data_IF_121700506954
#
_entry.id   IF_121700506954
#
_cell.length_a   1.000
_cell.length_b   1.000
_cell.length_c   1.000
_cell.angle_alpha   90.00
_cell.angle_beta   90.00
_cell.angle_gamma   90.00
#
_symmetry.space_group_name_H-M   'P 1'
#
loop_
_entity.id
_entity.type
_entity.pdbx_description
1 polymer ?
#
# COMPACT_ATOMS: atom_id res chain seq x y z
N UNK A 1 -5.65 5.85 9.60
CA UNK A 1 -5.09 6.70 8.04
C UNK A 1 -6.30 6.88 7.38
N UNK A 2 -6.10 8.52 7.54
CA UNK A 2 -7.28 9.31 7.12
C UNK A 2 -7.09 9.12 5.31
N UNK A 3 -6.11 8.80 4.83
CA UNK A 3 -6.42 8.49 3.41
C UNK A 3 -6.57 7.08 2.71
N UNK A 4 -6.82 6.42 3.84
CA UNK A 4 -7.33 5.07 3.55
C UNK A 4 -8.94 4.86 3.50
N UNK A 5 -9.37 5.61 4.87
CA UNK A 5 -10.83 5.97 4.83
C UNK A 5 -11.33 7.06 3.66
N UNK A 6 -10.49 8.27 3.10
CA UNK A 6 -10.92 8.64 1.91
C UNK A 6 -11.51 7.25 0.87
N UNK A 7 -10.54 6.45 0.27
CA UNK A 7 -10.87 5.64 -0.59
C UNK A 7 -11.65 4.81 -0.09
N UNK A 8 -12.30 4.81 0.71
CA UNK A 8 -13.21 3.63 1.19
C UNK A 8 -14.45 3.43 0.40
N UNK A 9 -14.80 4.48 -0.28
CA UNK A 9 -15.60 4.51 -1.18
C UNK A 9 -15.61 3.73 -2.42
N UNK A 10 -14.12 3.59 -3.04
CA UNK A 10 -13.90 3.10 -4.37
C UNK A 10 -13.78 1.61 -3.42
N UNK A 11 -14.12 1.09 -2.46
CA UNK A 11 -14.48 -0.71 -2.44
C UNK A 11 -15.62 -0.96 -3.29
N UNK A 12 -16.53 -0.15 -3.43
CA UNK A 12 -18.17 -0.64 -4.09
C UNK A 12 -17.76 -0.44 -5.88
N UNK A 13 -16.56 0.25 -5.48
CA UNK A 13 -17.06 0.65 -7.77
C UNK A 13 -15.58 -0.37 -7.89
N UNK A 14 -14.73 -0.55 -7.50
CA UNK A 14 -13.60 -1.26 -7.77
C UNK A 14 -12.95 -2.90 -7.62
N UNK A 15 -13.05 -3.54 -8.51
CA UNK A 15 -12.66 -5.09 -8.53
C UNK A 15 -11.72 -4.81 -6.87
N UNK A 16 -12.09 -6.15 -6.25
CA UNK A 16 -11.29 -6.47 -4.43
C UNK A 16 -9.42 -6.62 -5.13
N UNK A 17 -9.18 -6.83 -6.09
CA UNK A 17 -7.74 -7.00 -6.61
C UNK A 17 -7.65 -5.62 -6.79
N UNK A 18 -7.83 -4.42 -7.55
CA UNK A 18 -7.60 -3.21 -7.46
C UNK A 18 -7.46 -2.32 -6.31
N UNK A 19 -8.73 -2.59 -5.65
CA UNK A 19 -8.82 -1.85 -4.02
C UNK A 19 -7.86 -2.43 -3.54
N UNK A 20 -7.63 -3.19 -2.71
CA UNK A 20 -6.22 -4.13 -2.26
C UNK A 20 -5.02 -3.40 -2.50
N UNK A 21 -4.74 -2.96 -4.24
CA UNK A 21 -3.81 -2.45 -4.89
C UNK A 21 -3.68 -1.14 -4.09
N UNK A 22 -4.58 -0.62 -4.56
CA UNK A 22 -4.58 1.10 -4.25
C UNK A 22 -4.32 1.21 -2.30
N UNK A 23 -5.33 0.57 -2.06
CA UNK A 23 -4.96 0.25 -0.46
C UNK A 23 -3.49 0.65 0.01
N UNK A 24 -2.97 -0.59 -0.66
CA UNK A 24 -1.42 -1.07 -0.04
C UNK A 24 -0.53 -0.19 -0.94
N UNK A 25 -0.43 0.86 -2.32
CA UNK A 25 0.27 2.20 -2.36
C UNK A 25 -0.39 2.70 -1.44
N UNK A 26 -0.90 3.81 -0.86
CA UNK A 26 -1.47 4.21 0.16
C UNK A 26 -0.47 3.96 1.56
N UNK A 27 -1.11 2.68 1.95
CA UNK A 27 0.00 2.05 2.92
C UNK A 27 1.26 2.62 3.05
N UNK A 28 1.58 1.90 1.68
CA UNK A 28 3.26 2.13 1.35
C UNK A 28 4.11 3.43 1.47
N UNK A 29 3.15 4.31 0.82
CA UNK A 29 3.80 6.07 0.33
C UNK A 29 3.41 6.31 1.75
N UNK A 30 2.43 6.05 2.71
CA UNK A 30 3.01 6.92 3.95
C UNK A 30 3.61 6.59 5.37
N UNK A 31 3.73 4.99 5.11
CA UNK A 31 4.55 4.50 6.29
C UNK A 31 5.61 4.48 5.89
N UNK A 32 6.85 4.67 4.73
CA UNK A 32 7.80 4.42 4.27
C UNK A 32 8.36 5.36 5.03
N UNK A 33 7.98 6.87 5.33
CA UNK A 33 8.69 7.83 5.81
C UNK A 33 8.74 7.61 7.16
N UNK A 34 7.87 6.20 8.11
CA UNK A 34 7.83 5.95 9.39
C UNK A 34 8.54 5.08 10.01
N UNK A 35 9.25 4.10 8.86
CA UNK A 35 9.47 2.96 9.34
C UNK A 35 11.04 2.55 8.01
N UNK A 36 12.26 2.54 9.12
CA UNK A 36 13.25 2.31 8.56
C UNK A 36 13.49 1.21 7.76
N UNK A 37 12.64 -0.03 7.14
CA UNK A 37 13.22 -0.96 6.88
C UNK A 37 12.01 -1.30 5.50
N UNK A 38 12.59 -2.17 4.71
CA UNK A 38 11.24 -2.94 3.89
C UNK A 38 10.70 -3.56 4.14
N UNK A 39 11.29 -4.76 5.09
CA UNK A 39 10.65 -5.53 6.03
C UNK A 39 9.43 -4.91 6.82
N UNK A 40 9.88 -4.30 7.41
CA UNK A 40 9.29 -3.33 8.19
C UNK A 40 7.39 -2.70 7.32
N UNK A 41 7.83 -2.03 6.25
CA UNK A 41 7.36 -1.42 5.57
C UNK A 41 5.54 -2.71 5.16
N UNK A 42 6.63 -3.56 4.73
CA UNK A 42 5.64 -4.84 4.47
C UNK A 42 4.93 -5.25 5.25
N UNK A 43 5.33 -5.22 6.43
CA UNK A 43 4.66 -6.41 7.72
C UNK A 43 3.73 -4.92 8.50
N UNK A 44 3.63 -3.35 8.08
CA UNK A 44 2.89 -2.46 8.60
C UNK A 44 1.74 -2.52 7.36
N UNK A 45 2.16 -2.84 6.07
CA UNK A 45 1.08 -1.97 4.80
C UNK A 45 0.62 -3.59 5.20
N UNK A 46 0.83 -5.27 4.83
CA UNK A 46 -0.31 -5.92 5.57
C UNK A 46 -0.70 -5.63 6.39
N UNK A 47 -0.86 -5.27 7.74
CA UNK A 47 -1.53 -4.83 9.15
C UNK A 47 -2.71 -4.51 8.77
N UNK A 48 -2.11 -2.97 7.83
CA UNK A 48 -3.61 -2.26 7.21
C UNK A 48 -4.55 -2.79 6.33
N UNK A 49 -4.08 -3.63 5.56
CA UNK A 49 -4.82 -5.05 4.39
C UNK A 49 -5.70 -5.61 4.89
N UNK A 50 -4.95 -5.96 6.38
CA UNK A 50 -5.64 -7.40 7.22
C UNK A 50 -6.90 -6.68 7.95
N UNK A 51 -6.38 -4.75 8.48
CA UNK A 51 -7.51 -4.43 9.13
C UNK A 51 -8.77 -3.85 8.39
N UNK A 52 -8.35 -4.10 6.90
CA UNK A 52 -9.70 -3.60 5.85
C UNK A 52 -10.41 -5.01 5.36
N UNK A 53 -9.89 -6.24 6.21
CA UNK A 53 -10.55 -7.54 5.71
C UNK A 53 -9.62 -7.65 3.81
N UNK A 54 -8.93 -7.21 3.62
CA UNK A 54 -8.08 -7.68 2.62
C UNK A 54 -7.24 -8.48 2.12
N UNK A 55 -6.99 -9.10 1.28
CA UNK A 55 -5.64 -10.06 0.75
C UNK A 55 -4.74 -8.55 1.51
N UNK A 56 -3.43 -9.85 1.72
CA UNK A 56 -2.27 -9.37 2.07
C UNK A 56 -1.23 -9.09 0.32
N UNK A 57 -0.29 -8.84 0.26
CA UNK A 57 1.05 -8.44 -0.19
C UNK A 57 1.66 -8.78 -0.37
N UNK A 58 2.55 -9.60 -1.23
CA UNK A 58 3.52 -10.00 -1.47
C UNK A 58 4.70 -8.91 -0.98
N UNK A 59 6.54 -9.06 -0.29
CA UNK A 59 7.16 -8.59 -0.25
C UNK A 59 7.79 -7.79 -1.39
N UNK A 60 7.32 -8.69 -2.54
CA UNK A 60 7.91 -7.93 -3.89
C UNK A 60 7.05 -6.68 -4.40
N UNK A 61 6.06 -6.95 -4.00
CA UNK A 61 5.26 -5.75 -4.31
C UNK A 61 5.77 -4.62 -3.66
N UNK A 62 6.25 -4.56 -2.60
CA UNK A 62 6.86 -3.15 -1.45
C UNK A 62 8.09 -3.16 -2.63
N UNK A 63 8.93 -4.08 -2.82
CA UNK A 63 10.76 -3.76 -3.22
C UNK A 63 9.81 -2.85 -4.59
N UNK A 64 8.70 -3.51 -5.43
CA UNK A 64 8.35 -3.19 -7.26
C UNK A 64 7.85 -1.46 -6.82
N UNK A 65 6.86 -1.17 -6.20
CA UNK A 65 6.35 -0.43 -5.94
C UNK A 65 6.72 1.00 -5.20
N UNK A 66 7.48 0.37 -4.48
CA UNK A 66 8.73 2.50 -4.07
C UNK A 66 9.41 3.13 -4.72
N UNK A 67 10.01 2.47 -6.24
CA UNK A 67 10.51 2.84 -6.74
C UNK A 67 10.35 3.43 -8.04
N UNK A 68 9.05 3.74 -8.50
CA UNK A 68 8.31 3.66 -9.66
C UNK A 68 8.07 5.27 -10.25
N UNK A 69 8.48 6.40 -9.04
CA UNK A 69 8.27 7.42 -9.26
C UNK A 69 9.49 8.70 -9.14
N UNK A 70 10.96 7.93 -8.78
CA UNK A 70 11.77 8.96 -8.83
C UNK A 70 13.28 8.97 -9.43
N UNK A 71 13.42 8.00 -10.47
CA UNK A 71 14.74 8.05 -11.25
C UNK A 71 14.32 7.40 -12.86
N UNK A 72 13.27 8.43 -13.26
CA UNK A 72 13.46 8.65 -14.71
C UNK A 72 13.63 10.31 -15.27
N UNK A 73 14.22 10.91 -14.30
CA UNK A 73 14.77 12.31 -15.06
C UNK A 73 15.94 13.09 -14.56
N UNK A 74 17.09 11.64 -15.42
CA UNK A 74 18.26 12.18 -15.83
C UNK A 74 18.73 11.98 -17.42
#
# INVERSE_FOLDING_TARGET
MKEIESVKKFRSILRESDYRLLVARIGAHYLKERVGSKTDLHKEVNKVLVSQQLEPVSFNFIRNNLYTQNEMNT
#
